data_IF_075574643706
#
_entry.id   IF_075574643706
#
_cell.length_a   1.000
_cell.length_b   1.000
_cell.length_c   1.000
_cell.angle_alpha   90.00
_cell.angle_beta   90.00
_cell.angle_gamma   90.00
#
_symmetry.space_group_name_H-M   'P 1'
#
loop_
_entity.id
_entity.type
_entity.pdbx_description
1 polymer ?
#
# COMPACT_ATOMS: atom_id res chain seq x y z
N UNK A 1 -13.98 4.78 -10.65
CA UNK A 1 -13.17 4.69 -9.48
C UNK A 1 -14.34 5.72 -8.52
N UNK A 2 -14.51 5.21 -7.21
CA UNK A 2 -14.84 6.31 -6.42
C UNK A 2 -14.22 7.36 -5.75
N UNK A 3 -14.40 8.28 -5.31
CA UNK A 3 -13.51 9.31 -4.40
C UNK A 3 -13.18 8.80 -2.93
N UNK A 4 -12.06 8.38 -2.68
CA UNK A 4 -12.09 8.19 -1.43
C UNK A 4 -12.56 9.02 -0.16
N UNK A 5 -12.90 8.11 0.80
CA UNK A 5 -13.92 8.51 2.43
C UNK A 5 -12.08 9.14 2.78
N UNK A 6 -12.67 9.87 3.71
CA UNK A 6 -11.73 9.85 4.83
C UNK A 6 -10.88 8.93 5.80
N UNK A 7 -11.74 7.65 5.77
CA UNK A 7 -12.08 6.36 6.88
C UNK A 7 -11.12 6.03 5.31
N UNK A 8 -11.19 5.65 4.10
CA UNK A 8 -10.47 4.95 3.49
C UNK A 8 -9.22 5.54 3.42
N UNK A 9 -8.82 6.69 3.19
CA UNK A 9 -7.81 7.38 3.17
C UNK A 9 -7.08 6.83 4.76
N UNK A 10 -7.07 7.30 6.04
CA UNK A 10 -6.80 6.28 7.20
C UNK A 10 -6.56 5.14 7.20
N UNK A 11 -7.05 3.70 6.11
CA UNK A 11 -6.96 2.89 6.60
C UNK A 11 -5.74 2.44 5.51
N UNK A 12 -5.73 3.22 4.52
CA UNK A 12 -4.80 3.18 3.27
C UNK A 12 -3.67 3.50 4.05
N UNK A 13 -3.48 4.74 4.36
CA UNK A 13 -2.40 5.19 5.65
C UNK A 13 -1.56 4.59 6.23
N UNK A 14 -2.41 3.82 7.12
CA UNK A 14 -1.77 3.61 8.16
C UNK A 14 -1.98 1.90 8.65
N UNK A 15 -2.56 1.37 7.64
CA UNK A 15 -2.59 0.07 8.10
C UNK A 15 -2.46 -1.04 6.65
N UNK A 16 -2.15 -0.37 5.18
CA UNK A 16 -2.09 -1.08 4.07
C UNK A 16 -0.88 -0.89 3.51
N UNK A 17 -0.73 0.78 3.56
CA UNK A 17 1.02 1.12 3.16
C UNK A 17 1.99 1.96 3.97
N UNK A 18 1.43 2.41 5.03
CA UNK A 18 2.21 2.35 6.26
C UNK A 18 2.97 4.01 6.38
N UNK A 19 2.18 4.90 5.15
CA UNK A 19 2.63 5.76 5.24
C UNK A 19 1.78 7.06 4.38
N UNK A 20 1.65 8.19 4.81
CA UNK A 20 0.84 9.12 3.94
C UNK A 20 0.82 9.05 2.50
N UNK A 21 -0.31 9.20 1.79
CA UNK A 21 -0.45 9.50 0.52
C UNK A 21 -1.05 10.38 0.08
N UNK A 22 -0.28 11.41 -0.66
CA UNK A 22 -1.09 12.69 -0.98
C UNK A 22 -1.83 12.42 -2.30
N UNK A 23 -2.07 11.29 -3.25
CA UNK A 23 -2.49 11.31 -4.29
C UNK A 23 -3.49 10.11 -4.61
N UNK A 24 -4.18 9.70 -3.46
CA UNK A 24 -5.62 8.64 -3.75
C UNK A 24 -6.05 9.37 -4.95
N UNK A 25 -6.60 8.86 -6.02
CA UNK A 25 -8.01 9.49 -7.24
C UNK A 25 -8.98 8.58 -7.06
N UNK A 26 -8.50 7.53 -6.29
CA UNK A 26 -9.92 7.03 -6.04
C UNK A 26 -10.08 5.46 -5.80
N UNK A 27 -11.40 5.07 -4.84
CA UNK A 27 -11.00 3.74 -4.50
C UNK A 27 -12.45 2.95 -5.21
N UNK A 28 -11.71 1.63 -5.71
CA UNK A 28 -12.76 0.84 -6.32
C UNK A 28 -13.19 -0.41 -5.36
N UNK A 29 -13.08 -1.65 -5.61
CA UNK A 29 -13.60 -2.95 -5.15
C UNK A 29 -12.73 -2.99 -3.26
N UNK A 30 -13.59 -3.33 -2.58
CA UNK A 30 -13.82 -3.61 -1.76
C UNK A 30 -13.42 -4.78 -1.17
N UNK A 31 -12.88 -5.38 0.29
CA UNK A 31 -12.41 -6.58 0.48
C UNK A 31 -14.00 -6.53 1.52
N UNK A 32 -14.25 -8.40 1.87
CA UNK A 32 -15.24 -8.24 2.35
C UNK A 32 -15.72 -8.00 4.23
N UNK A 33 -14.12 -7.25 4.60
CA UNK A 33 -14.50 -6.22 5.53
C UNK A 33 -14.59 -5.28 5.50
N UNK A 34 -14.89 -4.49 4.42
CA UNK A 34 -15.15 -3.04 3.61
C UNK A 34 -14.30 -2.25 3.35
N UNK A 35 -13.01 -2.53 3.48
CA UNK A 35 -11.47 -1.96 3.52
C UNK A 35 -11.32 -1.69 1.95
N UNK A 36 -10.66 -0.47 1.60
CA UNK A 36 -10.77 -0.19 -0.03
C UNK A 36 -9.77 -1.62 -0.42
N UNK A 37 -10.45 -2.17 -1.18
CA UNK A 37 -9.74 -3.19 -2.02
C UNK A 37 -8.54 -3.06 -3.31
N UNK A 38 -9.14 -1.84 -3.77
CA UNK A 38 -8.24 -1.09 -5.12
C UNK A 38 -8.24 -0.22 -4.75
N UNK A 39 -7.44 0.83 -5.00
CA UNK A 39 -6.97 2.32 -5.29
C UNK A 39 -6.39 2.93 -5.70
N UNK A 40 -6.72 4.04 -6.94
CA UNK A 40 -5.57 4.19 -7.19
C UNK A 40 -4.98 5.50 -7.00
N UNK A 41 -3.93 5.96 -7.46
CA UNK A 41 -2.93 7.20 -6.61
C UNK A 41 -2.06 7.36 -7.92
N UNK A 42 -2.10 8.77 -7.83
CA UNK A 42 -0.70 9.53 -8.65
C UNK A 42 0.71 9.42 -8.31
N UNK A 43 1.47 8.70 -8.44
CA UNK A 43 2.73 8.33 -8.63
C UNK A 43 3.79 9.08 -8.93
N UNK A 44 3.54 10.35 -8.99
CA UNK A 44 3.92 11.92 -9.95
C UNK A 44 3.55 12.61 -8.63
N UNK A 45 2.32 12.80 -7.90
CA UNK A 45 2.07 14.15 -6.82
C UNK A 45 2.70 13.74 -5.53
N UNK A 46 3.75 13.99 -4.81
CA UNK A 46 3.72 14.02 -3.36
C UNK A 46 3.47 15.45 -2.50
N UNK A 47 2.48 15.26 -1.28
CA UNK A 47 2.18 16.57 -0.51
C UNK A 47 3.51 17.19 -0.30
N UNK A 48 3.41 18.70 -0.04
CA UNK A 48 4.57 19.80 -0.10
C UNK A 48 4.96 19.20 1.41
N UNK A 49 6.43 19.06 1.54
CA UNK A 49 7.25 19.21 2.74
C UNK A 49 7.30 20.38 3.51
N UNK A 50 5.89 20.39 4.91
CA UNK A 50 5.97 21.74 5.45
C UNK A 50 7.28 20.74 7.21
N UNK A 51 8.35 22.07 6.75
CA UNK A 51 9.45 22.28 7.85
C UNK A 51 9.55 23.36 7.93
N UNK A 52 8.92 23.30 9.77
CA UNK A 52 9.06 24.57 10.44
C UNK A 52 8.51 26.19 9.65
N UNK A 53 7.18 25.71 9.00
CA UNK A 53 6.55 26.82 8.42
C UNK A 53 6.96 27.33 6.60
N UNK A 54 7.85 26.06 6.82
CA UNK A 54 8.59 26.58 5.02
C UNK A 54 7.69 25.31 4.55
N UNK A 55 7.49 25.11 3.22
CA UNK A 55 7.32 24.78 2.25
C UNK A 55 7.78 24.20 1.08
N UNK A 56 8.23 23.21 0.65
CA UNK A 56 9.37 22.72 -0.22
C UNK A 56 8.39 21.75 -0.90
N UNK A 57 8.90 22.07 -1.96
CA UNK A 57 8.52 20.40 -3.33
C UNK A 57 8.93 19.62 -2.97
N UNK A 58 8.40 18.59 -2.98
CA UNK A 58 9.11 17.25 -2.93
C UNK A 58 9.13 16.38 -4.27
N UNK A 59 10.55 16.13 -4.66
CA UNK A 59 10.45 15.70 -5.71
C UNK A 59 9.60 14.15 -5.38
N UNK A 60 8.80 13.43 -6.12
CA UNK A 60 8.13 12.23 -6.24
C UNK A 60 9.29 11.12 -6.52
N UNK A 61 9.41 9.83 -5.49
CA UNK A 61 9.82 8.87 -5.97
C UNK A 61 8.85 7.87 -6.64
N UNK A 62 9.14 7.81 -7.85
CA UNK A 62 8.33 7.06 -8.79
C UNK A 62 7.73 5.62 -7.85
N UNK A 63 6.74 5.54 -7.45
CA UNK A 63 5.85 4.24 -7.18
C UNK A 63 5.39 3.43 -8.12
N UNK A 64 6.34 2.38 -8.10
CA UNK A 64 5.80 1.11 -8.91
C UNK A 64 5.20 0.21 -8.13
N UNK A 65 3.94 0.74 -7.57
CA UNK A 65 3.05 -0.59 -6.79
C UNK A 65 1.73 0.12 -7.42
N UNK A 66 1.87 -0.29 -9.05
CA UNK A 66 0.21 -0.07 -9.31
C UNK A 66 -0.70 -0.89 -8.43
N UNK A 67 -0.80 -1.90 -7.74
CA UNK A 67 -1.65 -2.71 -7.23
C UNK A 67 -0.95 -2.86 -5.50
N UNK A 68 -1.79 -2.87 -4.40
CA UNK A 68 -1.41 -3.05 -3.04
C UNK A 68 -2.15 -4.35 -2.58
N UNK A 69 -2.28 -5.14 -2.11
CA UNK A 69 -2.53 -6.37 -1.11
C UNK A 69 -3.54 -5.40 0.05
N UNK A 70 -4.81 -5.85 -0.32
CA UNK A 70 -5.63 -4.89 0.71
C UNK A 70 -6.42 -5.11 1.25
N UNK A 71 -6.65 -5.84 2.13
CA UNK A 71 -7.31 -5.91 3.37
C UNK A 71 -6.57 -6.01 4.22
N UNK A 72 -6.16 -5.05 5.02
CA UNK A 72 -5.33 -4.95 6.23
C UNK A 72 -5.37 -6.51 7.09
N UNK A 73 -6.25 -6.82 7.53
CA UNK A 73 -6.26 -8.29 7.69
C UNK A 73 -5.39 -9.17 6.81
N UNK A 74 -5.63 -9.14 5.59
CA UNK A 74 -4.84 -10.12 5.08
C UNK A 74 -3.07 -9.63 4.66
N UNK A 75 -3.03 -8.23 5.02
CA UNK A 75 -1.33 -7.53 5.13
C UNK A 75 -1.09 -8.58 6.42
N UNK A 76 -1.64 -8.16 7.70
CA UNK A 76 -1.64 -8.81 8.60
C UNK A 76 -0.61 -10.75 8.46
N UNK A 77 -2.20 -11.00 8.02
CA UNK A 77 -1.82 -12.68 7.77
C UNK A 77 -0.81 -13.00 6.99
N UNK A 78 -0.28 -11.82 6.13
CA UNK A 78 1.14 -12.37 5.26
C UNK A 78 2.04 -11.87 6.21
N UNK A 79 2.24 -10.76 6.81
CA UNK A 79 3.67 -10.60 7.39
C UNK A 79 3.80 -11.59 8.77
N UNK A 80 2.76 -12.20 9.28
CA UNK A 80 2.86 -13.07 10.35
C UNK A 80 3.70 -14.67 9.42
N UNK A 81 2.94 -14.99 8.08
CA UNK A 81 3.13 -15.81 7.82
C UNK A 81 4.84 -15.89 6.95
N UNK A 82 5.17 -14.64 6.50
CA UNK A 82 6.46 -14.04 6.40
C UNK A 82 7.62 -13.91 7.25
N UNK A 83 7.03 -14.05 8.80
CA UNK A 83 8.00 -14.35 9.77
C UNK A 83 7.85 -15.74 10.45
N UNK A 84 7.02 -16.64 10.46
CA UNK A 84 7.04 -18.16 10.02
C UNK A 84 8.15 -18.32 9.12
N UNK A 85 8.86 -17.65 8.31
CA UNK A 85 9.69 -17.93 7.40
C UNK A 85 8.97 -18.86 6.01
N UNK A 86 7.75 -18.20 5.48
CA UNK A 86 7.44 -18.80 4.50
C UNK A 86 8.40 -18.22 2.96
N UNK A 87 8.96 -17.13 3.13
CA UNK A 87 9.34 -17.18 2.25
C UNK A 87 10.88 -17.72 1.49
N UNK A 88 11.31 -18.58 2.91
CA UNK A 88 12.49 -19.61 2.56
C UNK A 88 12.27 -20.78 2.21
N UNK A 89 11.25 -20.91 2.63
CA UNK A 89 9.91 -22.23 2.53
C UNK A 89 9.60 -22.09 0.64
N UNK A 90 9.60 -21.22 -0.05
CA UNK A 90 9.20 -20.72 -1.24
C UNK A 90 9.81 -21.30 -2.16
N UNK A 91 11.05 -20.49 -1.70
CA UNK A 91 12.36 -19.90 -2.36
C UNK A 91 12.90 -21.34 -2.26
N UNK A 92 13.27 -22.20 -1.64
CA UNK A 92 13.52 -23.94 -0.99
C UNK A 92 12.62 -24.81 -2.67
N UNK A 93 11.27 -24.11 -2.45
CA UNK A 93 10.75 -24.98 -3.52
C UNK A 93 11.12 -24.63 -5.05
N UNK A 94 10.98 -22.95 -5.15
CA UNK A 94 11.19 -22.56 -6.62
C UNK A 94 12.51 -23.27 -7.09
N UNK A 95 13.47 -23.37 -5.96
CA UNK A 95 15.35 -24.15 -6.13
C UNK A 95 14.83 -25.61 -6.85
N UNK A 96 14.01 -25.71 -6.32
CA UNK A 96 13.95 -27.75 -6.43
C UNK A 96 13.22 -27.55 -7.57
N UNK A 97 12.79 -27.02 -8.12
CA UNK A 97 11.55 -26.99 -9.05
C UNK A 97 12.48 -26.21 -10.32
N UNK A 98 13.83 -25.90 -10.30
CA UNK A 98 14.71 -25.54 -11.16
C UNK A 98 15.82 -26.61 -11.51
N UNK A 99 16.04 -27.33 -10.82
CA UNK A 99 16.88 -28.95 -11.02
C UNK A 99 16.27 -29.70 -11.68
#
# INVERSE_FOLDING_TARGET
>A
LKPPSEEDLKVIENRQIGHKVSSIVGCGARCKHGFPQAFAFDPIERAPLILNGAVSGRKSRIESGLFRLSCPLLVKAVDEWEREGAVVAINGEVRASAA
#
